data_IF_194374955871
#
_entry.id   IF_194374955871
#
_cell.length_a   1.000
_cell.length_b   1.000
_cell.length_c   1.000
_cell.angle_alpha   90.00
_cell.angle_beta   90.00
_cell.angle_gamma   90.00
#
_symmetry.space_group_name_H-M   'P 1'
#
loop_
_entity.id
_entity.type
_entity.pdbx_description
1 polymer ?
#
# COMPACT_ATOMS: atom_id res chain seq x y z
N UNK A 1 4.25 13.98 17.25
CA UNK A 1 5.05 12.55 16.52
C UNK A 1 3.52 11.61 16.02
N UNK A 2 4.24 11.17 14.87
CA UNK A 2 3.20 10.28 14.05
C UNK A 2 2.98 9.26 14.92
N UNK A 3 1.70 9.32 15.37
CA UNK A 3 1.05 7.67 16.16
C UNK A 3 -0.04 7.15 14.92
N UNK A 4 0.18 6.90 14.22
CA UNK A 4 -0.68 6.74 13.32
C UNK A 4 -1.23 5.09 13.00
N UNK A 5 0.06 4.24 13.47
CA UNK A 5 0.30 2.56 13.23
C UNK A 5 -0.54 2.54 15.04
N UNK A 6 0.28 2.68 16.19
CA UNK A 6 -0.97 2.95 16.98
C UNK A 6 -1.95 3.43 17.36
N UNK A 7 -2.37 4.35 16.03
CA UNK A 7 -4.25 4.69 16.27
C UNK A 7 -5.16 3.71 15.25
N UNK A 8 -4.35 2.92 14.34
CA UNK A 8 -4.15 1.78 13.10
C UNK A 8 -4.88 0.65 14.49
N UNK A 9 -4.29 0.26 15.15
CA UNK A 9 -4.31 -0.29 15.90
C UNK A 9 -5.86 -0.61 17.01
N UNK A 10 -5.95 0.61 17.83
CA UNK A 10 -6.64 1.17 18.43
C UNK A 10 -8.45 0.90 17.56
N UNK A 11 -8.20 1.56 16.57
CA UNK A 11 -9.17 1.53 15.66
C UNK A 11 -9.38 0.37 15.05
N UNK A 12 -8.60 -0.62 14.66
CA UNK A 12 -8.95 -2.66 14.81
C UNK A 12 -9.38 -3.26 15.48
N UNK A 13 -9.12 -2.31 16.84
CA UNK A 13 -9.99 -3.36 18.11
C UNK A 13 -10.86 -2.48 17.86
N UNK A 14 -11.56 -1.66 17.70
CA UNK A 14 -12.95 -0.77 17.95
C UNK A 14 -13.73 -1.35 16.64
N UNK A 15 -13.65 -1.84 15.76
CA UNK A 15 -14.94 -2.30 14.31
C UNK A 15 -14.10 -3.44 14.10
N UNK A 16 -15.60 -4.65 14.65
CA UNK A 16 -15.32 -5.93 14.21
C UNK A 16 -15.79 -6.29 12.85
N UNK A 17 -16.34 -5.19 12.12
CA UNK A 17 -16.39 -5.37 10.59
C UNK A 17 -14.84 -5.66 9.89
N UNK A 18 -14.03 -4.53 10.45
CA UNK A 18 -12.57 -5.10 10.09
C UNK A 18 -11.90 -6.26 10.61
N UNK A 19 -12.27 -6.79 11.79
CA UNK A 19 -11.91 -8.14 12.34
C UNK A 19 -12.49 -9.40 11.34
N UNK A 20 -13.32 -9.17 10.52
CA UNK A 20 -14.10 -9.99 9.38
C UNK A 20 -13.34 -9.66 8.27
N UNK A 21 -13.04 -8.43 7.86
CA UNK A 21 -12.04 -8.37 6.66
C UNK A 21 -10.55 -9.39 7.12
N UNK A 22 -10.38 -9.19 8.22
CA UNK A 22 -9.01 -9.53 8.31
C UNK A 22 -8.61 -10.98 8.17
N UNK A 23 -9.76 -11.94 9.41
CA UNK A 23 -9.48 -13.47 9.22
C UNK A 23 -10.30 -13.71 8.15
N UNK A 24 -11.17 -13.13 7.22
CA UNK A 24 -11.67 -13.64 5.68
C UNK A 24 -10.53 -14.00 5.14
N UNK A 25 -9.25 -13.47 4.64
CA UNK A 25 -8.33 -13.59 3.93
C UNK A 25 -7.42 -15.19 4.09
N UNK A 26 -7.38 -15.08 5.51
CA UNK A 26 -6.47 -16.08 6.00
C UNK A 26 -7.37 -17.53 5.67
N UNK A 27 -8.68 -17.55 6.05
CA UNK A 27 -9.14 -18.48 6.00
C UNK A 27 -9.12 -19.30 4.78
N UNK A 28 -9.55 -18.15 3.55
CA UNK A 28 -9.63 -18.20 1.88
C UNK A 28 -8.63 -18.84 1.58
N UNK A 29 -7.24 -18.06 1.74
CA UNK A 29 -6.06 -18.85 1.74
C UNK A 29 -5.42 -20.36 1.72
N UNK A 30 -6.02 -20.59 3.40
CA UNK A 30 -5.66 -21.83 3.75
C UNK A 30 -6.93 -22.93 2.87
N UNK A 31 -8.29 -22.39 2.85
CA UNK A 31 -9.04 -23.18 1.57
C UNK A 31 -8.48 -23.20 0.49
N UNK A 32 -7.89 -22.83 -0.17
CA UNK A 32 -7.39 -22.46 -1.45
C UNK A 32 -6.14 -23.50 -1.18
N UNK A 33 -5.30 -23.71 -0.53
CA UNK A 33 -4.34 -24.21 0.22
C UNK A 33 -4.48 -25.89 -0.13
N UNK A 34 -5.34 -26.50 0.63
CA UNK A 34 -5.90 -27.52 0.67
C UNK A 34 -6.32 -27.89 -0.26
N UNK A 35 -7.24 -26.95 -1.27
CA UNK A 35 -7.92 -27.68 -2.69
C UNK A 35 -6.60 -27.71 -3.68
N UNK A 36 -6.19 -26.91 -4.03
CA UNK A 36 -4.97 -27.09 -4.86
C UNK A 36 -4.02 -28.40 -4.09
N UNK A 37 -3.81 -28.91 -2.96
CA UNK A 37 -3.18 -29.83 -2.37
C UNK A 37 -3.69 -31.18 -2.89
N UNK A 38 -5.28 -31.12 -2.37
CA UNK A 38 -6.09 -32.18 -2.59
C UNK A 38 -6.13 -32.76 -4.77
N UNK A 39 -5.88 -31.41 -5.61
CA UNK A 39 -5.81 -31.66 -6.79
C UNK A 39 -4.92 -32.25 -7.19
N UNK A 40 -3.63 -31.43 -6.69
CA UNK A 40 -2.10 -31.94 -7.44
C UNK A 40 -1.89 -33.34 -6.83
N UNK A 41 -2.12 -34.12 -5.65
CA UNK A 41 -1.46 -34.67 -5.05
C UNK A 41 -2.31 -35.79 -5.85
N UNK A 42 -3.66 -35.53 -6.26
CA UNK A 42 -4.84 -36.36 -6.95
C UNK A 42 -4.12 -36.76 -8.40
N UNK A 43 -3.48 -35.88 -9.26
CA UNK A 43 -3.53 -35.64 -10.55
C UNK A 43 -2.55 -35.76 -11.29
N UNK A 44 -1.34 -34.92 -10.39
CA UNK A 44 -0.31 -34.28 -11.16
C UNK A 44 0.66 -35.09 -10.80
N UNK A 45 0.81 -35.84 -9.00
CA UNK A 45 1.76 -36.58 -8.44
C UNK A 45 2.08 -38.08 -9.26
N UNK A 46 1.12 -38.80 -9.53
CA UNK A 46 1.07 -40.30 -10.72
C UNK A 46 1.80 -39.85 -12.05
N UNK A 47 1.03 -38.90 -12.76
CA UNK A 47 1.98 -38.56 -14.20
C UNK A 47 3.18 -37.71 -14.07
N UNK A 48 4.14 -37.25 -13.14
CA UNK A 48 5.06 -36.84 -12.63
C UNK A 48 6.30 -37.74 -12.00
N UNK A 49 5.58 -39.20 -11.60
CA UNK A 49 6.01 -40.44 -10.60
C UNK A 49 6.84 -41.28 -12.17
N UNK A 50 5.53 -41.00 -12.80
CA UNK A 50 5.89 -42.11 -14.41
C UNK A 50 6.99 -41.55 -15.27
N UNK A 51 6.85 -40.09 -15.43
CA UNK A 51 7.70 -39.01 -16.35
C UNK A 51 9.05 -39.18 -15.40
N UNK A 52 9.21 -39.35 -14.28
CA UNK A 52 10.52 -39.32 -14.17
C UNK A 52 11.22 -40.83 -13.75
N UNK A 53 10.00 -41.49 -13.75
CA UNK A 53 10.68 -43.19 -13.75
C UNK A 53 11.14 -43.10 -15.16
N UNK A 54 10.53 -43.21 -16.12
CA UNK A 54 10.61 -42.94 -17.60
C UNK A 54 12.33 -42.27 -18.30
N UNK A 55 12.54 -41.43 -16.92
CA UNK A 55 13.69 -40.96 -16.88
C UNK A 55 14.95 -41.69 -16.74
N UNK A 56 14.29 -42.86 -15.99
CA UNK A 56 15.42 -43.59 -16.00
C UNK A 56 16.09 -43.97 -13.87
N UNK A 57 15.01 -43.15 -13.56
CA UNK A 57 14.78 -43.26 -11.91
C UNK A 57 14.26 -44.59 -11.22
N UNK A 58 15.08 -45.02 -10.45
CA UNK A 58 14.16 -45.81 -9.66
C UNK A 58 13.11 -45.51 -9.19
N UNK A 59 11.71 -46.73 -9.04
CA UNK A 59 10.53 -45.91 -8.58
C UNK A 59 10.54 -45.48 -7.09
N UNK A 60 11.05 -45.72 -6.33
CA UNK A 60 11.21 -45.10 -4.82
C UNK A 60 11.90 -43.82 -5.15
N UNK A 61 12.76 -43.42 -5.68
CA UNK A 61 13.37 -42.33 -6.17
C UNK A 61 12.59 -41.15 -7.00
N UNK A 62 12.06 -41.69 -8.10
CA UNK A 62 10.81 -41.23 -9.10
C UNK A 62 9.67 -40.70 -7.97
N UNK A 63 9.22 -41.54 -6.82
CA UNK A 63 8.16 -41.32 -6.13
C UNK A 63 8.30 -39.70 -5.40
N UNK A 64 9.78 -39.86 -4.82
CA UNK A 64 10.06 -39.03 -3.64
C UNK A 64 10.29 -37.84 -4.25
N UNK A 65 10.82 -37.71 -5.83
CA UNK A 65 11.04 -36.36 -6.58
C UNK A 65 9.66 -35.73 -6.52
N UNK A 66 8.79 -36.53 -7.27
CA UNK A 66 7.59 -35.95 -7.72
C UNK A 66 6.75 -35.19 -6.55
N UNK A 67 6.74 -36.29 -5.20
CA UNK A 67 6.44 -35.38 -3.92
C UNK A 67 6.72 -34.40 -3.97
N UNK A 68 8.27 -34.03 -3.89
CA UNK A 68 9.06 -32.63 -4.07
C UNK A 68 8.32 -32.12 -4.40
N UNK A 69 8.14 -31.76 -5.93
CA UNK A 69 7.88 -31.11 -7.05
C UNK A 69 6.00 -30.54 -6.67
N UNK A 70 5.39 -31.85 -6.48
CA UNK A 70 4.24 -31.25 -5.72
C UNK A 70 4.01 -30.20 -4.84
N UNK A 71 4.76 -30.72 -3.27
CA UNK A 71 4.64 -29.56 -2.58
C UNK A 71 5.57 -28.06 -3.01
N UNK A 72 6.33 -28.41 -3.53
CA UNK A 72 6.90 -27.04 -4.61
C UNK A 72 5.64 -26.45 -5.17
N UNK A 73 4.80 -26.58 -5.79
CA UNK A 73 3.79 -25.98 -6.89
C UNK A 73 2.75 -25.85 -5.66
N UNK A 74 2.50 -26.51 -4.94
CA UNK A 74 1.12 -26.44 -3.84
C UNK A 74 1.70 -25.02 -3.67
N UNK A 75 2.75 -24.95 -2.74
CA UNK A 75 3.46 -23.66 -1.69
C UNK A 75 3.67 -22.43 -3.06
N UNK A 76 4.23 -22.81 -4.35
CA UNK A 76 3.99 -21.21 -5.81
C UNK A 76 2.45 -20.86 -5.80
N UNK A 77 1.55 -22.08 -5.98
CA UNK A 77 0.48 -21.38 -6.55
C UNK A 77 -0.52 -20.78 -5.29
N UNK A 78 -0.04 -21.33 -3.73
CA UNK A 78 -0.92 -20.71 -2.65
C UNK A 78 -0.16 -19.67 -2.21
N UNK A 79 1.14 -19.58 -2.73
CA UNK A 79 1.66 -18.11 -2.45
C UNK A 79 1.25 -17.11 -3.30
N UNK A 80 1.14 -17.28 -4.60
CA UNK A 80 0.44 -16.13 -5.64
C UNK A 80 -0.40 -16.09 -5.17
N UNK A 81 -1.25 -16.60 -4.79
CA UNK A 81 -2.89 -16.39 -4.53
C UNK A 81 -2.59 -15.76 -3.01
N UNK A 82 -1.95 -15.54 -2.44
CA UNK A 82 -2.19 -15.28 -0.68
C UNK A 82 -1.50 -13.79 -1.06
N UNK A 83 -0.37 -13.58 -1.45
CA UNK A 83 0.04 -11.95 -2.32
C UNK A 83 -1.38 -11.31 -3.00
N UNK A 84 -1.99 -11.83 -4.16
CA UNK A 84 -3.28 -11.21 -5.09
C UNK A 84 -3.68 -10.96 -3.70
N UNK A 85 -4.18 -11.74 -2.61
CA UNK A 85 -5.39 -12.01 -1.21
C UNK A 85 -5.38 -10.54 -1.02
N UNK A 86 -4.26 -10.73 -0.14
CA UNK A 86 -3.83 -9.72 0.97
C UNK A 86 -3.72 -8.39 0.45
N UNK A 87 -3.17 -8.33 -0.84
CA UNK A 87 -3.47 -6.94 -1.41
C UNK A 87 -4.48 -6.03 -1.89
N UNK A 88 -5.48 -7.01 -2.02
CA UNK A 88 -7.12 -7.07 -2.22
C UNK A 88 -7.83 -6.28 -0.74
N UNK A 89 -7.76 -7.08 0.28
CA UNK A 89 -8.28 -7.34 1.48
C UNK A 89 -7.47 -6.03 2.41
N UNK A 90 -6.52 -5.77 2.02
CA UNK A 90 -5.37 -4.51 2.41
C UNK A 90 -6.47 -2.98 1.68
N UNK A 91 -6.86 -3.39 0.43
CA UNK A 91 -7.35 -1.85 0.07
C UNK A 91 -8.68 -2.02 0.08
N UNK A 92 -9.52 -2.60 0.44
CA UNK A 92 -10.70 -3.00 0.93
C UNK A 92 -10.64 -1.93 2.37
N UNK A 93 -9.75 -2.72 3.21
CA UNK A 93 -9.54 -1.71 5.00
C UNK A 93 -9.71 -0.67 4.33
N UNK A 94 -8.06 -0.17 3.57
CA UNK A 94 -7.49 1.53 3.75
C UNK A 94 -8.98 2.19 3.03
N UNK A 95 -10.08 1.76 2.02
CA UNK A 95 -10.97 2.43 1.32
C UNK A 95 -12.00 2.51 2.73
N UNK A 96 -12.45 1.54 3.54
CA UNK A 96 -13.47 1.17 4.37
C UNK A 96 -13.04 2.75 5.76
N UNK A 97 -11.69 2.68 5.76
CA UNK A 97 -11.43 3.83 6.66
C UNK A 97 -11.02 4.85 5.87
N UNK A 98 -11.19 5.75 5.11
CA UNK A 98 -11.23 6.83 4.12
C UNK A 98 -12.86 6.92 4.24
N UNK A 99 -13.44 6.00 4.20
CA UNK A 99 -15.23 6.59 3.78
C UNK A 99 -15.59 6.60 5.30
N UNK A 100 -15.37 6.34 6.40
CA UNK A 100 -15.77 6.26 7.44
C UNK A 100 -14.99 8.03 8.32
N UNK A 101 -13.82 8.21 7.27
CA UNK A 101 -13.44 9.52 7.56
C UNK A 101 -13.83 10.77 6.44
N UNK A 102 -14.94 10.62 5.78
CA UNK A 102 -15.74 11.40 5.16
C UNK A 102 -15.12 11.57 4.00
N UNK A 103 -14.04 10.38 3.39
CA UNK A 103 -13.63 10.84 1.75
C UNK A 103 -14.22 9.37 0.46
N UNK A 104 -15.76 9.43 1.17
CA UNK A 104 -16.12 8.49 0.22
C UNK A 104 -16.31 8.76 -1.17
N UNK A 105 -16.29 10.30 -1.74
CA UNK A 105 -16.29 10.15 -3.11
C UNK A 105 -15.14 9.97 -3.63
N UNK A 106 -14.07 10.28 -2.95
CA UNK A 106 -12.88 9.79 -3.24
C UNK A 106 -12.15 8.32 -3.79
N UNK A 107 -12.71 7.04 -2.85
CA UNK A 107 -12.94 5.89 -3.41
C UNK A 107 -13.92 5.58 -4.29
N UNK A 108 -14.81 6.18 -4.43
CA UNK A 108 -16.31 5.79 -5.26
C UNK A 108 -15.80 5.58 -6.98
N UNK A 109 -15.06 7.14 -7.21
CA UNK A 109 -14.41 7.69 -8.58
C UNK A 109 -12.81 6.80 -8.87
N UNK A 110 -12.85 5.71 -8.20
CA UNK A 110 -11.84 5.26 -8.63
C UNK A 110 -12.18 3.97 -9.46
N UNK A 111 -11.56 3.90 -10.85
CA UNK A 111 -11.79 2.83 -11.77
C UNK A 111 -10.15 1.66 -10.81
N UNK A 112 -11.50 1.04 -10.45
CA UNK A 112 -10.68 -0.71 -9.94
C UNK A 112 -9.74 -0.96 -10.68
N UNK A 113 -8.74 -1.08 -10.41
CA UNK A 113 -7.55 -1.37 -11.04
C UNK A 113 -7.67 -2.92 -10.72
N UNK A 114 -7.13 -4.07 -11.40
CA UNK A 114 -6.86 -5.36 -10.91
C UNK A 114 -6.33 -5.75 -10.48
N UNK A 115 -6.00 -6.10 -8.97
CA UNK A 115 -4.99 -6.24 -8.04
C UNK A 115 -3.95 -7.35 -8.53
N UNK A 116 -4.16 -8.11 -9.37
CA UNK A 116 -3.21 -9.04 -10.36
C UNK A 116 -2.02 -8.25 -10.85
N UNK A 117 -2.54 -7.23 -12.13
CA UNK A 117 -1.90 -6.42 -12.67
C UNK A 117 -1.05 -5.35 -11.97
N UNK A 118 -1.47 -4.90 -10.73
CA UNK A 118 -0.67 -4.24 -9.71
C UNK A 118 0.37 -5.14 -9.27
N UNK A 119 0.27 -6.69 -8.54
CA UNK A 119 1.52 -7.35 -7.77
C UNK A 119 2.36 -7.23 -9.15
N UNK A 120 1.45 -7.49 -10.01
CA UNK A 120 3.01 -7.96 -11.54
C UNK A 120 3.80 -6.49 -11.68
N UNK A 121 2.89 -5.30 -12.31
CA UNK A 121 3.52 -3.90 -12.49
C UNK A 121 4.62 -3.44 -10.70
N UNK A 122 4.30 -3.90 -9.59
CA UNK A 122 4.81 -3.57 -8.69
C UNK A 122 6.26 -4.60 -8.71
N UNK A 123 6.31 -5.54 -9.23
CA UNK A 123 7.22 -7.07 -9.49
C UNK A 123 8.06 -5.76 -10.28
N UNK A 124 7.71 -5.36 -11.50
CA UNK A 124 8.30 -4.90 -12.46
C UNK A 124 9.04 -3.50 -12.09
N UNK A 125 8.34 -2.50 -10.99
CA UNK A 125 8.72 -1.47 -10.26
C UNK A 125 10.09 -1.06 -9.61
N UNK A 126 10.77 -0.18 -9.93
CA UNK A 126 11.87 0.56 -9.36
C UNK A 126 11.77 0.23 -7.82
N UNK A 127 10.64 -0.02 -7.28
CA UNK A 127 10.94 -0.30 -6.01
C UNK A 127 11.70 -1.79 -5.33
N UNK A 128 11.57 -3.29 -6.68
CA UNK A 128 12.47 -3.95 -6.63
C UNK A 128 13.66 -3.52 -6.34
N UNK A 129 14.50 -3.01 -7.75
CA UNK A 129 15.79 -2.82 -7.72
C UNK A 129 16.13 -1.80 -5.93
N UNK A 130 15.69 -1.19 -5.88
CA UNK A 130 15.38 -0.29 -4.76
C UNK A 130 15.57 -1.50 -3.49
N UNK A 131 14.95 -2.12 -3.19
CA UNK A 131 14.49 -3.58 -2.01
C UNK A 131 15.94 -3.88 -2.34
N UNK A 132 16.34 -4.64 -3.80
CA UNK A 132 17.55 -5.17 -3.51
C UNK A 132 18.52 -4.91 -3.34
N UNK A 133 18.92 -3.17 -3.46
CA UNK A 133 20.12 -2.58 -3.27
C UNK A 133 20.30 -2.39 -1.52
N UNK A 134 19.13 -2.14 -0.84
CA UNK A 134 19.08 -1.99 0.22
C UNK A 134 18.64 -3.33 0.92
N UNK A 135 18.62 -4.73 0.84
CA UNK A 135 18.36 -5.72 1.05
C UNK A 135 20.18 -6.22 1.07
N UNK A 136 20.86 -5.75 -0.02
CA UNK A 136 22.47 -5.93 0.07
C UNK A 136 23.15 -5.01 1.30
N UNK A 137 22.72 -4.05 1.53
CA UNK A 137 23.38 -3.10 2.41
C UNK A 137 23.10 -3.44 3.99
N UNK A 138 21.56 -3.97 3.78
CA UNK A 138 21.07 -4.27 5.50
C UNK A 138 21.35 -5.88 5.46
N UNK A 139 21.79 -6.85 4.92
CA UNK A 139 22.20 -8.39 4.82
C UNK A 139 23.44 -8.23 6.01
N UNK A 140 24.58 -7.33 6.49
CA UNK A 140 25.38 -7.54 7.00
C UNK A 140 24.85 -7.17 8.86
N UNK A 141 23.91 -6.45 8.33
CA UNK A 141 23.59 -6.28 9.62
C UNK A 141 22.49 -6.70 10.10
N UNK A 142 21.94 -7.53 9.66
CA UNK A 142 20.98 -8.87 10.27
C UNK A 142 21.48 -9.99 11.10
N UNK A 143 22.67 -9.97 10.79
CA UNK A 143 23.93 -10.65 12.09
C UNK A 143 24.01 -10.25 13.51
N UNK A 144 23.03 -9.02 13.81
CA UNK A 144 23.08 -9.16 15.10
C UNK A 144 21.45 -8.95 15.27
N UNK A 145 20.78 -9.97 16.00
CA UNK A 145 19.13 -10.02 16.41
C UNK A 145 19.34 -8.47 16.86
N UNK A 146 17.90 -8.14 16.74
CA UNK A 146 17.16 -6.96 17.39
C UNK A 146 17.63 -5.57 16.55
N UNK A 147 19.43 -5.46 16.63
CA UNK A 147 19.96 -4.02 16.46
C UNK A 147 19.55 -3.82 15.02
N UNK A 148 19.75 -5.61 14.41
CA UNK A 148 19.57 -5.51 12.88
C UNK A 148 18.29 -4.60 12.53
N UNK A 149 17.15 -5.21 12.84
CA UNK A 149 15.99 -5.38 12.87
C UNK A 149 15.60 -3.89 12.81
N UNK A 150 15.82 -3.26 13.73
CA UNK A 150 15.82 -1.77 14.20
C UNK A 150 16.60 -0.38 13.31
N UNK A 151 17.64 -1.23 13.11
CA UNK A 151 18.41 -0.32 11.82
C UNK A 151 17.87 -0.37 10.76
N UNK A 152 17.34 -1.81 10.19
CA UNK A 152 16.97 -2.06 8.44
C UNK A 152 15.17 -1.31 9.34
N UNK A 153 14.55 -1.57 9.72
CA UNK A 153 12.74 -0.42 10.21
C UNK A 153 13.25 1.35 9.87
N UNK A 154 14.39 1.57 10.55
CA UNK A 154 14.68 3.21 10.48
C UNK A 154 15.24 3.22 8.77
N UNK A 155 16.10 2.83 7.87
CA UNK A 155 16.33 2.80 6.72
C UNK A 155 15.32 2.56 5.80
N UNK A 156 14.55 1.57 5.66
CA UNK A 156 13.51 1.03 4.91
C UNK A 156 12.35 2.02 5.51
N UNK A 157 11.74 2.30 6.39
CA UNK A 157 10.48 2.49 7.17
C UNK A 157 9.82 3.82 6.02
N UNK A 158 10.66 4.80 5.14
CA UNK A 158 10.26 5.22 4.02
C UNK A 158 9.78 5.17 3.21
N UNK A 159 10.39 3.93 2.60
CA UNK A 159 10.01 2.83 1.33
C UNK A 159 8.87 2.32 1.65
N UNK A 160 8.76 1.37 3.02
CA UNK A 160 7.35 0.95 3.86
C UNK A 160 5.74 1.86 3.39
N UNK A 161 6.57 3.28 4.07
CA UNK A 161 5.43 4.02 4.22
C UNK A 161 4.84 4.37 2.76
N UNK A 162 5.51 4.65 1.83
CA UNK A 162 5.14 4.62 0.58
C UNK A 162 4.54 3.96 -0.16
N UNK A 163 5.04 2.47 0.36
CA UNK A 163 3.87 1.08 -0.39
C UNK A 163 2.69 1.30 -0.06
N UNK A 164 2.55 1.53 1.31
CA UNK A 164 1.28 1.40 2.42
C UNK A 164 0.14 2.70 1.87
N UNK A 165 0.72 3.38 1.07
CA UNK A 165 0.36 4.79 0.42
C UNK A 165 0.15 4.45 -0.97
N UNK A 166 0.36 3.73 -1.50
CA UNK A 166 0.18 3.92 -3.36
C UNK A 166 -0.56 3.14 -3.48
N UNK A 167 -1.95 3.19 -2.78
CA UNK A 167 -3.35 2.66 -3.35
C UNK A 167 -3.84 4.16 -3.03
N UNK A 168 -3.89 5.20 -2.33
CA UNK A 168 -4.09 6.54 -2.13
C UNK A 168 -3.69 7.35 -3.29
N UNK A 169 -2.44 7.05 -3.49
CA UNK A 169 -2.10 7.49 -5.15
C UNK A 169 -2.49 7.23 -6.28
N UNK A 170 -2.76 6.20 -6.25
CA UNK A 170 -3.72 5.40 -7.18
C UNK A 170 -4.89 6.41 -7.75
N UNK A 171 -5.67 6.29 -6.23
CA UNK A 171 -7.10 7.18 -6.10
C UNK A 171 -6.85 8.43 -6.66
N UNK A 172 -6.05 8.95 -6.55
CA UNK A 172 -5.37 10.48 -6.81
C UNK A 172 -4.87 10.66 -7.77
N UNK A 173 -5.04 9.65 -9.02
CA UNK A 173 -3.94 9.66 -10.32
C UNK A 173 -2.67 10.36 -10.36
N UNK A 174 -1.66 9.68 -9.09
CA UNK A 174 -0.53 11.16 -8.93
C UNK A 174 0.69 10.27 -9.69
N UNK A 175 1.31 10.77 -10.34
CA UNK A 175 2.65 10.26 -10.90
C UNK A 175 3.44 10.11 -9.79
N UNK A 176 4.79 9.00 -10.38
CA UNK A 176 5.89 8.97 -9.84
C UNK A 176 6.64 10.34 -9.48
N UNK A 177 6.75 11.12 -9.91
CA UNK A 177 7.45 12.17 -9.42
C UNK A 177 6.23 12.99 -8.32
N UNK A 178 5.50 13.31 -8.38
CA UNK A 178 4.23 13.75 -7.62
C UNK A 178 4.31 13.27 -6.19
N UNK A 179 4.39 11.89 -6.18
CA UNK A 179 4.35 11.11 -5.04
C UNK A 179 5.69 11.34 -4.08
N UNK A 180 7.39 11.21 -5.26
CA UNK A 180 8.32 11.65 -4.53
C UNK A 180 8.02 12.62 -3.89
N UNK A 181 7.70 14.17 -4.47
CA UNK A 181 7.37 15.48 -3.74
C UNK A 181 6.93 15.22 -2.06
N UNK A 182 5.46 14.90 -2.90
CA UNK A 182 4.76 14.76 -1.79
C UNK A 182 5.31 13.92 -0.09
N UNK A 183 5.98 12.95 -0.54
CA UNK A 183 6.74 12.18 0.58
C UNK A 183 7.65 12.92 0.64
N UNK A 184 8.72 13.52 -0.20
CA UNK A 184 9.80 14.82 0.24
C UNK A 184 9.43 15.25 1.58
N UNK A 185 8.53 16.63 1.27
CA UNK A 185 7.85 17.48 2.39
C UNK A 185 7.76 16.54 3.36
N UNK A 186 7.17 15.42 3.65
CA UNK A 186 6.49 14.61 4.91
C UNK A 186 7.69 13.92 5.45
N UNK A 187 8.71 13.91 4.62
CA UNK A 187 9.65 12.38 4.94
C UNK A 187 9.80 11.82 6.47
N UNK A 188 10.15 12.89 7.48
CA UNK A 188 10.17 12.11 8.49
C UNK A 188 8.64 11.95 9.49
N UNK A 189 7.44 12.44 9.11
CA UNK A 189 6.23 11.48 8.95
C UNK A 189 6.25 9.91 8.16
N UNK A 190 6.23 10.19 7.17
CA UNK A 190 6.77 8.87 6.40
C UNK A 190 7.62 7.80 6.96
N UNK A 191 8.82 8.36 7.21
CA UNK A 191 9.55 7.66 8.00
C UNK A 191 9.25 6.65 9.18
N UNK A 192 8.51 7.78 10.12
CA UNK A 192 8.45 7.37 11.53
C UNK A 192 7.44 6.44 11.36
N UNK A 193 5.99 6.68 10.73
CA UNK A 193 5.25 5.62 10.15
C UNK A 193 5.27 4.70 10.17
N UNK A 194 6.37 4.26 8.58
CA UNK A 194 7.21 2.91 8.13
C UNK A 194 8.03 2.39 8.91
N UNK A 195 8.74 2.99 9.84
CA UNK A 195 9.37 2.07 11.03
C UNK A 195 8.94 1.63 12.22
N UNK A 196 7.67 2.21 12.49
CA UNK A 196 6.48 1.68 13.60
C UNK A 196 6.18 0.77 12.51
N UNK A 197 5.51 0.26 11.54
CA UNK A 197 4.68 -0.33 10.75
C UNK A 197 5.70 -1.62 10.50
N UNK A 198 6.70 -1.34 10.11
CA UNK A 198 7.66 -2.41 9.73
C UNK A 198 8.10 -3.09 11.10
N UNK A 199 8.60 -2.24 12.43
CA UNK A 199 8.80 -3.17 13.40
C UNK A 199 7.60 -4.05 14.34
N UNK A 200 6.05 -3.68 13.72
CA UNK A 200 4.81 -4.15 14.15
C UNK A 200 4.85 -5.68 13.58
N UNK A 201 5.42 -5.54 12.31
CA UNK A 201 5.35 -6.86 11.47
C UNK A 201 6.11 -7.51 11.42
N UNK A 202 7.10 -7.46 12.02
CA UNK A 202 8.88 -7.98 12.46
C UNK A 202 7.90 -9.59 13.62
N UNK A 203 6.90 -8.55 14.25
CA UNK A 203 6.88 -9.81 15.50
C UNK A 203 6.02 -11.06 14.78
N UNK A 204 6.45 -12.35 14.73
CA UNK A 204 6.18 -13.45 14.77
C UNK A 204 4.58 -13.70 15.04
N UNK A 205 3.82 -14.21 14.32
CA UNK A 205 2.73 -14.59 14.29
C UNK A 205 1.59 -13.46 14.17
N UNK A 206 1.92 -12.47 15.23
CA UNK A 206 0.88 -11.30 15.07
C UNK A 206 1.21 -9.87 14.13
N UNK A 207 2.43 -10.16 13.12
CA UNK A 207 2.40 -9.30 12.51
C UNK A 207 2.11 -10.23 11.21
N UNK A 208 1.01 -10.35 11.22
CA UNK A 208 -0.39 -10.91 9.71
C UNK A 208 -1.40 -10.04 10.46
N UNK A 209 -1.30 -9.76 11.43
CA UNK A 209 -2.42 -9.09 12.18
C UNK A 209 -2.30 -7.70 11.85
N UNK A 210 -0.89 -7.12 12.25
CA UNK A 210 -0.48 -5.87 12.31
C UNK A 210 -0.71 -5.60 10.96
N UNK A 211 -0.26 -6.21 9.73
CA UNK A 211 -0.52 -5.93 8.33
C UNK A 211 -1.45 -5.09 8.65
N UNK A 212 -2.68 -5.53 8.40
CA UNK A 212 -4.40 -5.17 8.56
C UNK A 212 -4.19 -3.80 8.86
N UNK A 213 -3.49 -3.92 10.43
CA UNK A 213 -3.91 -2.22 11.48
C UNK A 213 -3.04 -1.30 11.04
N UNK A 214 -1.94 -1.79 10.17
CA UNK A 214 -0.80 -0.82 9.69
C UNK A 214 -1.49 -0.48 8.19
N UNK A 215 -2.38 -0.91 7.10
CA UNK A 215 -3.23 -0.94 6.12
C UNK A 215 -4.56 0.34 7.16
N UNK A 216 -4.92 0.00 7.93
CA UNK A 216 -5.98 0.89 9.10
C UNK A 216 -5.19 2.31 9.26
N UNK A 217 -4.14 2.45 9.64
CA UNK A 217 -3.12 3.58 9.57
C UNK A 217 -2.69 4.13 8.68
N UNK A 218 -2.26 3.68 7.84
CA UNK A 218 -2.01 4.38 6.50
C UNK A 218 -2.87 5.29 5.61
N UNK A 219 -4.50 4.68 6.26
CA UNK A 219 -5.13 5.18 5.69
C UNK A 219 -5.86 6.71 6.25
N UNK A 220 -5.91 6.28 7.61
CA UNK A 220 -5.64 7.32 8.58
C UNK A 220 -4.91 8.39 8.44
N UNK A 221 -3.59 7.68 8.20
CA UNK A 221 -2.39 9.21 7.98
C UNK A 221 -2.62 9.97 6.41
N UNK A 222 -3.44 9.41 5.04
CA UNK A 222 -3.86 9.75 3.99
C UNK A 222 -4.80 10.40 4.33
N UNK A 223 -5.97 10.56 5.54
CA UNK A 223 -6.68 11.13 5.56
C UNK A 223 -6.70 12.36 6.35
N UNK A 224 -5.44 12.47 6.91
CA UNK A 224 -4.59 13.10 7.58
C UNK A 224 -4.26 14.35 6.65
N UNK A 225 -3.57 13.81 4.89
CA UNK A 225 -2.75 14.43 4.39
C UNK A 225 -4.21 15.36 3.67
N UNK A 226 -5.18 14.45 3.27
CA UNK A 226 -6.60 15.31 2.82
C UNK A 226 -7.15 16.65 3.83
N UNK A 227 -7.23 16.51 4.90
CA UNK A 227 -7.57 17.49 5.63
C UNK A 227 -6.44 18.33 5.73
N UNK A 228 -5.23 18.33 5.60
CA UNK A 228 -4.49 19.35 5.68
C UNK A 228 -4.17 20.11 4.27
N UNK A 229 -4.47 19.73 3.46
CA UNK A 229 -4.52 20.28 1.61
C UNK A 229 -6.01 20.95 1.68
N UNK A 230 -6.94 20.46 2.31
CA UNK A 230 -8.58 21.47 2.66
C UNK A 230 -8.19 22.49 3.19
N UNK A 231 -7.46 22.34 4.74
CA UNK A 231 -7.45 23.64 4.87
C UNK A 231 -6.17 24.40 4.76
N UNK A 232 -5.44 24.27 3.75
CA UNK A 232 -4.33 24.90 2.84
C UNK A 232 -5.48 25.60 1.78
N UNK A 233 -6.12 24.78 1.51
CA UNK A 233 -7.09 25.62 -0.06
C UNK A 233 -7.87 27.02 0.87
N UNK A 234 -8.67 26.42 1.58
CA UNK A 234 -9.32 27.10 2.41
C UNK A 234 -8.61 28.48 2.98
N UNK A 235 -7.36 28.54 3.37
CA UNK A 235 -6.69 29.60 3.39
C UNK A 235 -6.19 30.46 2.40
N UNK A 236 -5.68 29.63 1.25
CA UNK A 236 -5.37 30.58 -0.12
C UNK A 236 -6.31 31.37 -0.54
N UNK A 237 -8.13 30.30 -0.75
CA UNK A 237 -9.12 30.98 -1.32
C UNK A 237 -9.31 32.18 0.29
N UNK A 238 -9.42 32.38 1.14
CA UNK A 238 -9.30 33.51 1.79
C UNK A 238 -8.30 34.28 1.72
N UNK A 239 -7.24 34.10 1.31
CA UNK A 239 -6.23 35.40 0.91
C UNK A 239 -7.00 36.01 -0.12
N UNK A 240 -6.66 35.08 -1.24
CA UNK A 240 -7.83 35.64 -2.63
C UNK A 240 -8.80 36.24 -2.47
N UNK A 241 -9.86 36.17 -1.38
CA UNK A 241 -10.51 36.86 -1.41
C UNK A 241 -10.65 38.26 -0.65
N UNK A 242 -9.61 37.99 0.32
CA UNK A 242 -9.46 39.25 0.86
C UNK A 242 -8.67 40.26 -0.22
N UNK A 243 -7.41 39.84 -0.43
CA UNK A 243 -6.74 40.25 -1.52
C UNK A 243 -7.00 41.19 -2.62
N UNK A 244 -8.24 40.27 -2.91
CA UNK A 244 -8.99 40.71 -4.46
C UNK A 244 -9.95 41.74 -4.12
N UNK A 245 -10.46 41.97 -2.34
CA UNK A 245 -11.47 43.39 -2.52
C UNK A 245 -10.31 44.32 -1.99
N UNK A 246 -8.86 44.06 -1.80
CA UNK A 246 -8.00 45.27 -1.60
C UNK A 246 -7.33 45.44 -2.73
N UNK A 247 -7.01 44.96 -3.68
CA UNK A 247 -6.77 44.75 -4.82
C UNK A 247 -8.45 45.57 -5.89
N UNK A 248 -9.37 45.53 -5.29
CA UNK A 248 -10.51 46.05 -6.00
C UNK A 248 -10.88 47.38 -5.49
N UNK A 249 -10.47 47.99 -4.39
CA UNK A 249 -10.89 48.89 -3.23
C UNK A 249 -9.37 49.66 -3.78
N UNK A 250 -7.90 49.33 -4.54
CA UNK A 250 -7.04 50.14 -5.36
C UNK A 250 -7.47 50.39 -6.70
N UNK A 251 -7.82 49.23 -7.22
CA UNK A 251 -8.03 49.63 -8.62
C UNK A 251 -9.28 50.53 -8.70
N UNK A 252 -10.33 51.13 -8.10
CA UNK A 252 -10.86 52.25 -7.89
C UNK A 252 -10.09 53.58 -7.79
N UNK A 253 -9.05 53.00 -7.84
CA UNK A 253 -8.06 54.52 -7.26
C UNK A 253 -6.58 54.73 -7.68
N UNK A 254 -6.42 53.69 -9.03
CA UNK A 254 -4.92 54.17 -9.50
C UNK A 254 -4.61 52.62 -10.69
N UNK A 255 -4.58 53.10 -11.81
CA UNK A 255 -4.08 52.11 -13.01
C UNK A 255 -2.83 51.32 -12.98
N UNK A 256 -2.66 50.47 -13.57
CA UNK A 256 -1.67 49.77 -14.32
C UNK A 256 -0.70 49.18 -13.14
N UNK A 257 0.01 47.89 -12.68
CA UNK A 257 0.18 46.97 -13.68
C UNK A 257 0.92 45.73 -12.85
N UNK A 258 0.82 44.78 -13.48
CA UNK A 258 1.83 43.42 -12.88
C UNK A 258 1.67 42.37 -12.14
N UNK A 259 1.43 41.54 -13.29
CA UNK A 259 1.60 39.75 -12.77
C UNK A 259 2.76 39.07 -13.26
N UNK A 260 3.17 38.84 -11.96
CA UNK A 260 4.33 38.13 -12.11
C UNK A 260 4.49 37.58 -10.52
N UNK A 261 4.96 36.21 -10.33
CA UNK A 261 4.92 35.61 -9.33
C UNK A 261 4.09 34.73 -8.68
N UNK A 262 3.85 33.62 -9.33
CA UNK A 262 3.33 32.51 -9.21
C UNK A 262 3.81 31.42 -8.37
N UNK A 263 3.65 31.67 -7.17
CA UNK A 263 4.18 30.34 -6.03
C UNK A 263 4.03 28.93 -6.47
N UNK A 264 5.29 28.12 -6.41
CA UNK A 264 4.80 26.85 -6.46
C UNK A 264 3.80 25.80 -6.10
N UNK A 265 2.77 26.49 -5.54
CA UNK A 265 1.16 25.92 -5.81
C UNK A 265 0.86 25.19 -6.90
N UNK A 266 1.45 25.93 -8.38
CA UNK A 266 0.60 25.80 -9.28
C UNK A 266 1.33 23.85 -9.90
N UNK A 267 2.25 23.57 -9.09
CA UNK A 267 2.74 22.23 -9.23
C UNK A 267 2.04 21.10 -8.63
N UNK A 268 0.95 21.44 -7.44
CA UNK A 268 0.56 20.44 -6.92
C UNK A 268 -1.22 20.90 -6.99
N UNK A 269 -0.92 21.54 -8.55
CA UNK A 269 -2.44 21.88 -9.08
C UNK A 269 -3.14 20.72 -9.47
N UNK A 270 -3.85 19.64 -8.98
CA UNK A 270 -4.50 18.51 -9.52
C UNK A 270 -5.79 18.33 -8.56
N UNK A 271 -6.68 19.67 -8.32
CA UNK A 271 -8.00 19.68 -8.63
C UNK A 271 -8.65 19.03 -8.97
N UNK A 272 -8.60 17.41 -9.33
CA UNK A 272 -9.34 16.64 -9.69
C UNK A 272 -11.15 16.59 -9.63
N UNK A 273 -12.01 17.18 -10.20
CA UNK A 273 -12.90 17.32 -9.23
C UNK A 273 -13.76 15.97 -9.67
N UNK A 274 -14.46 15.62 -8.93
CA UNK A 274 -15.60 14.22 -8.88
C UNK A 274 -16.36 14.98 -9.94
N UNK A 275 -16.46 14.57 -11.41
CA UNK A 275 -17.12 14.76 -12.51
C UNK A 275 -18.25 13.86 -12.44
N UNK A 276 -19.55 14.45 -11.89
CA UNK A 276 -20.54 13.51 -11.32
C UNK A 276 -21.64 14.71 -11.13
N UNK A 277 -21.79 15.90 -11.92
CA UNK A 277 -22.88 16.73 -11.78
C UNK A 277 -23.75 16.20 -12.96
N UNK A 278 -24.66 15.58 -13.06
CA UNK A 278 -25.97 15.00 -13.19
C UNK A 278 -26.66 16.32 -13.55
N UNK A 279 -26.47 16.83 -15.01
CA UNK A 279 -27.73 17.85 -15.52
C UNK A 279 -27.87 16.90 -16.53
N UNK A 280 -29.08 16.35 -16.68
CA UNK A 280 -30.77 16.45 -17.38
C UNK A 280 -31.51 15.33 -16.56
#
# INVERSE_FOLDING_TARGET
MSTYPLRGILYFLGDQHLWRLSICPVLLTVAVAFGVAITLFTFTLHRQEEALYDLGLSSFLAWLIAVIFVIIEVFIVTLIYGLVTLEWFKDKIFAHVLIERGYRELVENEERHSPFLRVITSCCRVSILLRLGLLVITLPLNMIPVLGNITYAWLNGTLMAWEAHLYYFEMKAFDFDQQKEIIAQRKLQYSAFGMQAMLLEMIPIAGAIFMFTNAAGAALFAASIEKDLEKQERRNNSKWRWGGKDKEMKKSHGKAIETDKVPLVNKLGAYVPPYGSTSK
#
